data_IF_911150728988
#
_entry.id   IF_911150728988
#
_cell.length_a   1.000
_cell.length_b   1.000
_cell.length_c   1.000
_cell.angle_alpha   90.00
_cell.angle_beta   90.00
_cell.angle_gamma   90.00
#
_symmetry.space_group_name_H-M   'P 1'
#
loop_
_entity.id
_entity.type
_entity.pdbx_description
1 polymer ?
#
# COMPACT_ATOMS: atom_id res chain seq x y z
N UNK A 1 -32.95 13.48 4.65
CA UNK A 1 -32.54 12.13 3.73
C UNK A 1 -31.09 12.76 2.94
N UNK A 2 -31.62 13.13 1.91
CA UNK A 2 -30.58 13.71 0.82
C UNK A 2 -29.13 14.92 1.60
N UNK A 3 -29.67 15.74 1.95
CA UNK A 3 -29.22 16.62 2.70
C UNK A 3 -28.44 16.27 3.83
N UNK A 4 -28.97 14.97 4.63
CA UNK A 4 -27.97 14.66 5.80
C UNK A 4 -27.08 13.51 5.17
N UNK A 5 -27.20 12.70 4.21
CA UNK A 5 -26.02 11.90 3.31
C UNK A 5 -25.22 12.64 2.71
N UNK A 6 -25.30 13.92 2.49
CA UNK A 6 -24.34 15.43 1.58
C UNK A 6 -23.55 15.66 3.22
N UNK A 7 -24.30 15.90 4.03
CA UNK A 7 -23.54 16.18 5.35
C UNK A 7 -22.92 15.50 6.07
N UNK A 8 -23.08 13.89 6.19
CA UNK A 8 -22.59 12.54 6.54
C UNK A 8 -21.12 12.78 5.68
N UNK A 9 -21.55 12.46 4.43
CA UNK A 9 -19.84 12.54 3.33
C UNK A 9 -19.42 13.48 3.33
N UNK A 10 -19.52 14.77 4.08
CA UNK A 10 -18.54 15.95 4.34
C UNK A 10 -18.26 15.87 5.35
N UNK A 11 -18.16 15.30 6.17
CA UNK A 11 -17.23 14.65 7.44
C UNK A 11 -16.14 14.07 6.82
N UNK A 12 -15.32 14.61 6.16
CA UNK A 12 -13.54 14.20 5.37
C UNK A 12 -13.35 12.89 5.89
N UNK A 13 -13.07 12.75 7.09
CA UNK A 13 -13.08 11.67 7.75
C UNK A 13 -13.62 10.83 7.02
N UNK A 14 -14.89 10.21 6.56
CA UNK A 14 -15.79 9.43 6.13
C UNK A 14 -15.47 9.16 4.21
N UNK A 15 -15.16 10.20 3.75
CA UNK A 15 -14.76 10.43 2.43
C UNK A 15 -13.13 9.67 2.02
N UNK A 16 -12.06 9.76 3.04
CA UNK A 16 -11.10 9.64 2.75
C UNK A 16 -11.00 8.28 3.30
N UNK A 17 -11.44 7.98 4.18
CA UNK A 17 -11.95 6.31 4.74
C UNK A 17 -12.35 5.47 3.37
N UNK A 18 -13.17 5.87 2.68
CA UNK A 18 -14.04 5.23 1.57
C UNK A 18 -13.45 5.47 0.61
N UNK A 19 -12.48 6.28 0.07
CA UNK A 19 -11.49 6.31 -1.10
C UNK A 19 -10.17 5.40 -0.79
N UNK A 20 -9.67 5.78 0.52
CA UNK A 20 -8.62 4.53 0.89
C UNK A 20 -8.86 3.24 0.75
N UNK A 21 -10.16 2.73 1.15
CA UNK A 21 -10.64 1.35 0.97
C UNK A 21 -10.95 1.05 -0.48
N UNK A 22 -11.90 1.86 -1.29
CA UNK A 22 -12.02 1.34 -2.99
C UNK A 22 -10.21 1.11 -3.61
N UNK A 23 -9.51 2.45 -2.84
CA UNK A 23 -8.28 2.03 -4.01
C UNK A 23 -7.34 0.68 -3.14
N UNK A 24 -7.00 0.58 -1.44
CA UNK A 24 -7.03 -0.77 -1.34
C UNK A 24 -7.77 -2.15 -2.07
N UNK A 25 -8.93 -1.95 -2.26
CA UNK A 25 -9.12 -3.17 -3.08
C UNK A 25 -8.99 -3.23 -3.99
N UNK A 26 -8.79 -2.10 -5.29
CA UNK A 26 -8.25 -2.40 -6.34
C UNK A 26 -6.95 -2.45 -6.50
N UNK A 27 -5.89 -1.91 -5.56
CA UNK A 27 -4.71 -2.24 -5.71
C UNK A 27 -4.68 -3.89 -5.34
N UNK A 28 -5.38 -4.46 -4.49
CA UNK A 28 -4.91 -5.72 -3.99
C UNK A 28 -5.27 -6.69 -5.34
N UNK A 29 -6.15 -6.44 -5.91
CA UNK A 29 -6.23 -7.09 -7.44
C UNK A 29 -5.37 -6.75 -8.30
N UNK A 30 -4.85 -5.85 -8.48
CA UNK A 30 -3.42 -5.41 -9.56
C UNK A 30 -2.19 -6.40 -8.94
N UNK A 31 -1.88 -6.53 -7.39
CA UNK A 31 -1.18 -7.26 -7.03
C UNK A 31 -0.97 -8.88 -7.37
N UNK A 32 -2.62 -9.27 -6.89
CA UNK A 32 -3.22 -10.91 -7.62
C UNK A 32 -3.23 -11.24 -8.52
N UNK A 33 -3.27 -9.97 -9.97
CA UNK A 33 -2.92 -10.21 -11.09
C UNK A 33 -1.71 -10.54 -11.46
N UNK A 34 -0.63 -9.97 -11.15
CA UNK A 34 0.57 -9.77 -11.56
C UNK A 34 1.10 -11.41 -10.83
N UNK A 35 0.64 -11.51 -9.11
CA UNK A 35 1.12 -12.93 -8.65
C UNK A 35 0.53 -14.19 -9.95
N UNK A 36 -1.04 -14.23 -9.95
CA UNK A 36 -1.63 -15.41 -10.99
C UNK A 36 -1.43 -15.36 -12.59
N UNK A 37 -1.26 -14.52 -12.66
CA UNK A 37 -0.44 -14.39 -14.12
C UNK A 37 0.78 -14.04 -14.76
N UNK A 38 1.44 -13.65 -13.74
CA UNK A 38 2.85 -13.56 -14.33
C UNK A 38 3.91 -14.29 -13.38
N UNK A 39 3.35 -13.91 -12.06
CA UNK A 39 4.62 -14.96 -11.04
C UNK A 39 4.34 -16.45 -10.93
N UNK A 40 3.29 -16.55 -11.08
CA UNK A 40 2.90 -17.81 -10.48
C UNK A 40 3.21 -18.96 -12.09
N UNK A 41 3.24 -18.68 -13.41
CA UNK A 41 3.56 -18.35 -14.70
C UNK A 41 4.89 -19.44 -14.54
N UNK A 42 5.89 -17.95 -13.95
CA UNK A 42 7.10 -17.67 -14.22
C UNK A 42 7.78 -18.59 -13.52
N UNK A 43 7.13 -19.08 -12.13
CA UNK A 43 7.12 -20.16 -11.27
C UNK A 43 7.40 -21.56 -11.64
N UNK A 44 6.00 -21.59 -11.88
CA UNK A 44 5.94 -23.00 -12.80
C UNK A 44 6.60 -23.47 -13.93
N UNK A 45 7.41 -22.56 -14.47
CA UNK A 45 8.13 -22.70 -15.84
C UNK A 45 9.72 -23.16 -15.24
N UNK A 46 10.20 -22.64 -14.38
CA UNK A 46 11.32 -22.89 -13.97
C UNK A 46 10.98 -23.96 -12.65
N UNK A 47 10.42 -24.28 -11.67
CA UNK A 47 10.47 -25.21 -10.94
C UNK A 47 9.77 -26.13 -10.83
N UNK A 48 8.65 -26.58 -12.36
CA UNK A 48 7.50 -27.33 -12.49
C UNK A 48 6.70 -27.26 -11.72
N UNK A 49 5.43 -28.32 -11.57
CA UNK A 49 4.68 -27.92 -11.55
C UNK A 49 4.31 -27.25 -10.12
N UNK A 50 3.23 -26.90 -9.25
CA UNK A 50 2.90 -25.75 -8.52
C UNK A 50 2.36 -25.91 -7.57
N UNK A 51 1.64 -27.37 -7.50
CA UNK A 51 0.47 -27.92 -6.88
C UNK A 51 1.36 -29.18 -6.30
N UNK A 52 2.15 -28.75 -5.54
CA UNK A 52 2.74 -29.79 -4.74
C UNK A 52 2.21 -30.34 -3.67
N UNK A 53 1.16 -29.63 -3.34
CA UNK A 53 0.41 -30.75 -1.99
C UNK A 53 -1.16 -30.79 -2.21
N UNK A 54 -1.49 -30.20 -3.51
CA UNK A 54 -3.37 -31.07 -3.47
C UNK A 54 -3.50 -32.50 -3.54
N UNK A 55 -2.35 -33.44 -3.55
CA UNK A 55 -2.87 -34.87 -3.72
C UNK A 55 -2.57 -35.55 -2.25
N UNK A 56 -2.24 -34.25 -0.97
CA UNK A 56 -1.89 -34.78 0.03
C UNK A 56 -3.23 -34.78 0.77
N UNK A 57 -4.41 -35.91 0.60
CA UNK A 57 -5.15 -36.23 1.63
C UNK A 57 -4.99 -37.55 2.63
N UNK A 58 -5.17 -37.34 3.55
CA UNK A 58 -5.53 -38.49 4.60
C UNK A 58 -7.12 -38.29 5.39
N UNK A 59 -7.61 -39.79 4.97
CA UNK A 59 -9.17 -39.97 5.65
C UNK A 59 -9.88 -38.78 5.07
N UNK A 60 -9.81 -38.28 3.90
CA UNK A 60 -10.87 -37.32 3.60
C UNK A 60 -10.54 -35.55 4.46
N UNK A 61 -9.16 -35.35 4.71
CA UNK A 61 -8.65 -34.34 5.15
C UNK A 61 -7.68 -33.77 4.25
N UNK A 62 -7.80 -32.80 3.36
CA UNK A 62 -6.76 -32.55 2.21
C UNK A 62 -5.89 -31.49 3.00
N UNK A 63 -4.87 -31.78 3.85
CA UNK A 63 -4.00 -30.82 4.67
C UNK A 63 -2.95 -30.00 3.84
N UNK A 64 -3.15 -30.65 2.33
CA UNK A 64 -2.13 -30.75 1.20
C UNK A 64 -2.64 -28.83 0.75
N UNK A 65 -3.76 -28.37 0.84
CA UNK A 65 -4.66 -27.57 0.50
C UNK A 65 -4.47 -26.36 1.27
N UNK A 66 -4.07 -26.46 2.52
CA UNK A 66 -3.85 -25.57 3.69
C UNK A 66 -2.19 -25.28 3.71
N UNK A 67 -1.34 -26.37 3.48
CA UNK A 67 -0.03 -25.87 3.18
C UNK A 67 0.06 -25.35 2.22
N UNK A 68 -0.40 -25.52 1.10
CA UNK A 68 -0.41 -24.91 -0.43
C UNK A 68 -0.67 -23.23 -0.34
N UNK A 69 -1.69 -23.05 0.58
CA UNK A 69 -2.46 -21.67 0.87
C UNK A 69 -1.10 -20.61 1.25
N UNK A 70 -0.66 -21.60 2.66
CA UNK A 70 0.43 -20.89 3.56
C UNK A 70 1.67 -19.92 2.20
N UNK A 71 2.12 -21.38 1.29
CA UNK A 71 2.96 -21.25 0.15
C UNK A 71 2.51 -19.87 -0.88
N UNK A 72 1.33 -20.00 -1.09
CA UNK A 72 0.77 -19.19 -1.99
C UNK A 72 0.79 -18.20 -1.64
N UNK A 73 0.50 -17.55 0.14
CA UNK A 73 0.33 -16.06 1.01
C UNK A 73 1.80 -15.69 0.80
N UNK A 74 2.81 -16.63 1.30
CA UNK A 74 4.38 -15.86 1.15
C UNK A 74 4.67 -15.96 -0.17
N UNK A 75 4.45 -16.97 -1.49
CA UNK A 75 4.65 -15.67 -2.56
C UNK A 75 4.07 -14.69 -3.03
N UNK A 76 2.70 -14.36 -2.69
CA UNK A 76 1.93 -12.94 -3.09
C UNK A 76 2.88 -12.11 -2.21
N UNK A 77 2.90 -12.11 -0.79
CA UNK A 77 4.19 -11.29 -0.09
C UNK A 77 5.27 -10.71 -0.45
N UNK A 78 5.86 -11.85 -1.26
CA UNK A 78 6.90 -11.56 -2.17
C UNK A 78 6.79 -11.26 -3.06
N UNK A 79 6.16 -11.19 -3.57
CA UNK A 79 5.79 -10.27 -4.48
C UNK A 79 5.21 -8.70 -4.88
N UNK A 80 4.32 -8.45 -3.61
CA UNK A 80 4.45 -6.91 -2.81
C UNK A 80 5.53 -7.09 -2.49
N UNK A 81 6.29 -7.15 -1.90
CA UNK A 81 7.64 -6.88 -1.34
C UNK A 81 8.92 -6.35 -3.29
N UNK A 82 8.52 -7.04 -3.93
CA UNK A 82 9.35 -7.21 -5.59
C UNK A 82 8.85 -6.00 -6.03
N UNK A 83 7.46 -6.00 -5.80
CA UNK A 83 6.63 -4.38 -7.03
C UNK A 83 7.01 -3.54 -6.37
N UNK A 84 6.65 -3.28 -4.86
CA UNK A 84 6.87 -1.88 -3.76
C UNK A 84 8.54 -1.59 -4.05
N UNK A 85 9.04 -2.57 -4.40
CA UNK A 85 11.07 -2.11 -4.76
C UNK A 85 11.25 -1.82 -5.74
N UNK A 86 10.21 -2.66 -6.79
CA UNK A 86 10.71 -2.08 -8.47
C UNK A 86 9.83 -0.41 -8.43
N UNK A 87 8.96 -0.32 -8.24
CA UNK A 87 8.34 0.98 -7.99
C UNK A 87 9.10 2.19 -7.44
N UNK A 88 9.51 1.95 -6.14
CA UNK A 88 10.80 2.79 -5.11
C UNK A 88 11.87 2.51 -5.91
N UNK A 89 12.83 1.77 -7.03
CA UNK A 89 13.45 2.26 -7.35
C UNK A 89 13.45 3.13 -8.79
N UNK A 90 12.28 2.90 -9.20
CA UNK A 90 11.90 3.41 -10.37
C UNK A 90 11.47 4.97 -10.34
N UNK A 91 10.37 5.27 -8.77
CA UNK A 91 10.04 6.09 -8.54
C UNK A 91 11.11 7.16 -7.83
N UNK A 92 12.58 6.55 -7.31
CA UNK A 92 13.70 7.10 -6.39
C UNK A 92 14.01 8.70 -7.58
N UNK A 93 13.54 8.58 -8.99
CA UNK A 93 13.63 10.18 -9.63
C UNK A 93 12.51 10.83 -9.71
N UNK A 94 11.15 10.50 -9.43
CA UNK A 94 9.96 11.51 -9.35
C UNK A 94 8.88 11.58 -8.93
N UNK A 95 9.01 10.43 -7.44
CA UNK A 95 8.04 10.35 -6.30
C UNK A 95 8.32 11.02 -5.06
N UNK A 96 9.28 11.68 -5.29
CA UNK A 96 9.40 12.63 -3.73
C UNK A 96 8.30 13.32 -4.40
N UNK A 97 7.01 12.67 -4.15
CA UNK A 97 5.55 13.95 -4.28
C UNK A 97 5.79 14.42 -3.03
N UNK A 98 6.10 15.99 -3.38
CA UNK A 98 6.17 17.15 -2.21
C UNK A 98 5.05 16.84 -1.69
N UNK A 99 5.04 16.59 -0.51
CA UNK A 99 3.87 16.38 0.61
C UNK A 99 4.11 18.16 0.83
N UNK A 100 2.94 18.51 0.23
CA UNK A 100 2.66 19.72 0.25
C UNK A 100 2.96 20.15 1.82
N UNK A 101 4.08 20.64 2.33
CA UNK A 101 4.11 21.05 3.49
C UNK A 101 2.73 21.36 4.22
N UNK A 102 2.24 20.64 4.92
CA UNK A 102 1.07 21.09 5.88
C UNK A 102 1.44 22.59 6.26
N UNK A 103 0.32 23.43 5.60
CA UNK A 103 0.37 24.53 5.61
C UNK A 103 0.86 25.69 6.82
N UNK A 104 -0.03 24.62 8.12
CA UNK A 104 0.81 24.90 9.45
C UNK A 104 2.08 24.97 10.08
N UNK A 105 3.23 23.74 9.31
CA UNK A 105 4.42 23.67 9.01
C UNK A 105 5.09 24.88 8.35
N UNK A 106 4.21 25.68 7.14
CA UNK A 106 4.91 26.71 6.21
C UNK A 106 5.03 27.63 7.68
N UNK A 107 3.59 28.20 8.33
CA UNK A 107 3.05 28.98 9.11
C UNK A 107 4.66 29.05 10.76
N UNK A 108 4.30 28.07 10.91
CA UNK A 108 5.61 27.57 12.06
C UNK A 108 6.75 28.14 11.39
N UNK A 109 7.12 27.68 10.44
CA UNK A 109 8.70 28.38 10.11
C UNK A 109 8.76 29.66 10.06
N UNK A 110 8.20 30.15 8.95
CA UNK A 110 7.52 31.74 8.93
C UNK A 110 7.45 32.30 10.57
N UNK A 111 6.75 31.83 11.34
CA UNK A 111 6.61 32.36 12.88
C UNK A 111 7.95 32.18 13.71
N UNK A 112 8.32 31.33 13.26
CA UNK A 112 10.03 31.13 14.15
C UNK A 112 11.38 31.95 14.04
N UNK A 113 11.51 31.99 11.93
CA UNK A 113 12.15 32.80 11.83
C UNK A 113 12.02 34.55 11.96
N UNK A 114 10.58 34.71 12.34
CA UNK A 114 9.94 36.08 12.46
C UNK A 114 10.11 36.52 14.02
N UNK A 115 10.53 35.60 14.17
CA UNK A 115 10.70 35.58 16.16
C UNK A 115 12.26 35.49 16.36
N UNK A 116 12.85 34.78 15.72
CA UNK A 116 14.58 34.86 15.78
C UNK A 116 14.87 35.89 15.12
N UNK A 117 14.65 36.81 13.73
CA UNK A 117 14.75 38.22 13.44
C UNK A 117 14.14 39.00 14.39
N UNK A 118 13.38 38.80 15.12
CA UNK A 118 12.95 40.13 16.14
C UNK A 118 13.48 40.10 16.94
N UNK A 119 14.46 39.15 18.07
CA UNK A 119 15.31 38.49 18.87
C UNK A 119 16.67 38.90 18.55
N UNK A 120 17.10 39.16 17.37
CA UNK A 120 18.28 39.55 16.90
C UNK A 120 18.37 40.82 17.35
N UNK A 121 17.27 41.64 16.59
CA UNK A 121 17.45 43.28 16.44
C UNK A 121 17.17 43.49 18.14
N UNK A 122 16.71 42.93 19.30
CA UNK A 122 17.18 43.40 20.60
C UNK A 122 18.41 43.09 21.13
N UNK A 123 19.38 42.45 20.64
CA UNK A 123 20.56 42.12 21.46
C UNK A 123 21.83 43.48 21.02
N UNK A 124 21.48 44.42 19.92
CA UNK A 124 22.03 45.97 19.43
C UNK A 124 21.59 46.72 20.39
#
# INVERSE_FOLDING_TARGET
MWKEFKEFIAQGNVLDLAVAVVLGAAFGKIVTSLVENIIMPSVALIFGDTDFASDWSYMGITYGVFIQSIIDFLIIAAAIFLFVKIVNKISRNSFVEEEAEDEQVVLLREIRDSLQKNNNDLEL
#
